data_IF_013937304890
#
_entry.id   IF_013937304890
#
_cell.length_a   1.000
_cell.length_b   1.000
_cell.length_c   1.000
_cell.angle_alpha   90.00
_cell.angle_beta   90.00
_cell.angle_gamma   90.00
#
_symmetry.space_group_name_H-M   'P 1'
#
loop_
_entity.id
_entity.type
_entity.pdbx_description
1 polymer ?
#
# COMPACT_ATOMS: atom_id res chain seq x y z
N UNK A 1 16.43 -32.02 4.31
CA UNK A 1 15.18 -31.96 3.22
C UNK A 1 14.23 -30.44 3.93
N UNK A 2 13.78 -29.44 4.21
CA UNK A 2 12.56 -28.82 5.02
C UNK A 2 13.28 -27.65 5.65
N UNK A 3 14.15 -26.80 5.61
CA UNK A 3 14.81 -26.01 6.33
C UNK A 3 14.17 -24.73 5.32
N UNK A 4 14.04 -24.62 3.98
CA UNK A 4 13.49 -23.38 3.46
C UNK A 4 11.71 -22.83 3.97
N UNK A 5 11.40 -23.94 4.42
CA UNK A 5 9.90 -23.73 4.54
C UNK A 5 9.64 -23.38 5.96
N UNK A 6 11.08 -23.74 6.86
CA UNK A 6 11.06 -23.24 8.27
C UNK A 6 11.02 -21.74 8.01
N UNK A 7 12.35 -21.38 7.56
CA UNK A 7 12.23 -20.04 7.36
C UNK A 7 11.49 -19.21 6.89
N UNK A 8 10.36 -19.32 5.39
CA UNK A 8 9.56 -18.80 5.35
C UNK A 8 8.32 -18.59 6.47
N UNK A 9 8.00 -19.37 7.34
CA UNK A 9 7.01 -19.20 8.38
C UNK A 9 7.04 -18.86 9.17
N UNK A 10 8.76 -18.76 9.42
CA UNK A 10 9.35 -17.73 10.63
C UNK A 10 9.44 -16.72 10.11
N UNK A 11 9.23 -15.92 9.15
CA UNK A 11 9.33 -14.99 8.66
C UNK A 11 7.97 -14.55 8.51
N UNK A 12 7.16 -15.15 8.17
CA UNK A 12 5.69 -14.57 8.45
C UNK A 12 5.14 -14.85 9.78
N UNK A 13 5.33 -15.65 10.72
CA UNK A 13 5.51 -14.96 12.29
C UNK A 13 6.17 -14.15 12.79
N UNK A 14 7.20 -13.30 12.19
CA UNK A 14 8.03 -12.28 11.81
C UNK A 14 7.37 -11.27 12.26
N UNK A 15 6.29 -11.13 11.20
CA UNK A 15 5.75 -10.16 9.80
C UNK A 15 4.77 -8.96 11.50
N UNK A 16 5.10 -7.90 11.49
CA UNK A 16 5.02 -7.06 12.69
C UNK A 16 3.49 -6.77 12.64
N UNK A 17 2.72 -5.60 13.30
CA UNK A 17 1.12 -5.47 13.70
C UNK A 17 0.56 -5.28 12.35
N UNK A 18 -0.73 -5.67 11.92
CA UNK A 18 -0.83 -5.51 10.90
C UNK A 18 -2.43 -4.81 11.37
N UNK A 19 -1.79 -2.76 10.91
CA UNK A 19 -2.72 -1.99 11.41
C UNK A 19 -3.59 -1.51 9.73
N UNK A 20 -5.24 -1.56 10.04
CA UNK A 20 -5.57 -1.00 8.78
C UNK A 20 -6.83 -0.21 9.63
N UNK A 21 -6.91 1.02 8.86
CA UNK A 21 -7.91 2.00 9.16
C UNK A 21 -8.55 2.68 7.91
N UNK A 22 -10.14 3.09 8.51
CA UNK A 22 -10.97 2.97 7.41
C UNK A 22 -11.56 4.53 7.94
N UNK A 23 -10.69 5.71 6.86
CA UNK A 23 -11.21 7.09 7.11
C UNK A 23 -11.93 7.55 5.91
N UNK A 24 -13.40 8.44 6.37
CA UNK A 24 -14.10 9.51 5.52
C UNK A 24 -13.96 11.07 5.37
N UNK A 25 -13.38 11.36 4.38
CA UNK A 25 -12.53 12.83 4.41
C UNK A 25 -13.14 13.31 3.46
N UNK A 26 -13.21 14.73 3.78
CA UNK A 26 -13.96 15.64 2.43
C UNK A 26 -13.29 16.42 2.17
N UNK A 27 -12.82 17.06 1.09
CA UNK A 27 -12.12 18.28 0.49
C UNK A 27 -11.41 18.83 1.23
N UNK A 28 -10.20 19.67 1.55
CA UNK A 28 -9.75 20.28 2.56
C UNK A 28 -9.76 20.03 3.74
N UNK A 29 -9.87 18.42 4.18
CA UNK A 29 -10.04 18.05 5.51
C UNK A 29 -8.73 17.73 5.74
N UNK A 30 -8.39 17.70 7.29
CA UNK A 30 -7.28 16.66 7.29
C UNK A 30 -7.44 15.86 8.43
N UNK A 31 -7.26 14.37 8.46
CA UNK A 31 -8.18 13.44 9.52
C UNK A 31 -5.86 12.95 9.46
N UNK A 32 -5.72 13.07 11.17
CA UNK A 32 -4.47 12.39 11.86
C UNK A 32 -5.10 10.85 11.95
N UNK A 33 -3.74 10.14 11.58
CA UNK A 33 -3.93 8.70 11.86
C UNK A 33 -3.07 7.63 12.72
N UNK A 34 -2.67 8.71 13.83
CA UNK A 34 -1.36 8.62 14.99
C UNK A 34 -2.79 7.16 15.77
N UNK A 35 -3.50 7.77 16.41
CA UNK A 35 -4.19 6.73 16.78
C UNK A 35 -4.34 5.33 16.40
N UNK A 36 -4.52 5.46 14.73
CA UNK A 36 -4.76 4.06 14.25
C UNK A 36 -3.64 3.50 13.78
N UNK A 37 -2.55 3.75 14.20
CA UNK A 37 -0.82 3.07 14.35
C UNK A 37 0.21 3.77 13.62
N UNK A 38 -0.89 4.57 12.13
CA UNK A 38 0.29 5.02 11.69
C UNK A 38 0.39 6.36 11.96
N UNK A 39 2.03 6.91 11.41
CA UNK A 39 2.89 7.56 12.19
C UNK A 39 2.26 9.23 10.95
N UNK A 40 0.82 9.23 10.46
CA UNK A 40 1.17 10.07 9.50
C UNK A 40 0.05 10.76 9.75
N UNK A 41 -0.21 12.36 9.08
CA UNK A 41 -1.93 12.52 8.75
C UNK A 41 -1.90 12.75 7.48
N UNK A 42 -3.55 12.55 6.59
CA UNK A 42 -3.43 12.66 5.82
C UNK A 42 -4.32 13.83 5.09
N UNK A 43 -4.38 14.58 4.53
CA UNK A 43 -5.28 15.74 4.07
C UNK A 43 -5.69 15.53 2.64
N UNK A 44 -6.63 15.81 2.05
CA UNK A 44 -7.58 15.59 1.03
C UNK A 44 -7.44 17.05 0.41
N UNK A 45 -7.01 17.08 -0.63
CA UNK A 45 -6.49 18.27 -1.54
C UNK A 45 -7.65 18.71 -2.45
N UNK A 46 -8.14 17.26 -3.55
CA UNK A 46 -9.25 17.56 -4.27
C UNK A 46 -10.19 16.54 -4.41
N UNK A 47 -10.57 16.17 -4.54
CA UNK A 47 -12.38 15.22 -4.58
C UNK A 47 -13.00 15.56 -5.79
N UNK A 48 -12.43 14.32 -6.87
CA UNK A 48 -13.25 14.66 -7.50
C UNK A 48 -13.48 13.39 -9.04
N UNK A 49 -14.19 13.22 -10.02
CA UNK A 49 -14.78 12.33 -10.57
C UNK A 49 -14.57 12.71 -12.35
N UNK A 50 -13.94 11.96 -12.94
CA UNK A 50 -14.03 12.30 -14.62
C UNK A 50 -15.40 11.31 -15.09
N UNK A 51 -15.94 11.81 -16.20
CA UNK A 51 -16.99 11.56 -16.55
C UNK A 51 -16.92 11.07 -18.30
N UNK A 52 -17.26 9.96 -18.67
CA UNK A 52 -17.65 9.93 -20.13
C UNK A 52 -18.61 11.15 -21.28
N UNK A 53 -17.75 11.25 -22.10
CA UNK A 53 -18.77 11.91 -22.91
C UNK A 53 -20.35 11.74 -22.57
N UNK A 54 -21.04 10.61 -22.18
CA UNK A 54 -22.46 10.45 -22.00
C UNK A 54 -23.48 10.45 -20.65
N UNK A 55 -22.06 10.92 -19.73
CA UNK A 55 -22.29 11.34 -18.72
C UNK A 55 -22.10 10.34 -17.46
N UNK A 56 -21.61 8.99 -17.74
CA UNK A 56 -21.34 8.03 -16.96
C UNK A 56 -19.97 8.19 -16.26
N UNK A 57 -20.03 7.96 -15.24
CA UNK A 57 -18.54 8.19 -14.24
C UNK A 57 -18.27 7.21 -14.85
N UNK A 58 -16.43 7.70 -15.42
CA UNK A 58 -15.45 6.84 -16.03
C UNK A 58 -14.33 6.68 -14.46
N UNK A 59 -14.36 7.79 -13.50
CA UNK A 59 -13.54 7.17 -12.43
C UNK A 59 -13.47 8.47 -11.60
N UNK A 60 -12.79 7.80 -10.08
CA UNK A 60 -12.75 8.77 -9.19
C UNK A 60 -11.69 8.92 -8.90
N UNK A 61 -11.64 10.11 -8.38
CA UNK A 61 -10.09 10.59 -8.11
C UNK A 61 -9.85 11.70 -6.87
N UNK A 62 -8.92 11.25 -5.62
CA UNK A 62 -8.91 11.68 -4.89
C UNK A 62 -7.12 11.75 -4.61
N UNK A 63 -6.90 13.52 -4.78
CA UNK A 63 -5.56 14.32 -4.35
C UNK A 63 -5.50 13.96 -2.64
N UNK A 64 -4.32 13.71 -2.45
CA UNK A 64 -4.19 13.74 -0.59
C UNK A 64 -2.74 14.14 -0.64
N UNK A 65 -2.40 14.94 0.14
CA UNK A 65 -1.23 15.15 1.10
C UNK A 65 -1.29 14.17 1.98
N UNK A 66 0.30 14.16 1.94
CA UNK A 66 1.08 12.96 3.15
C UNK A 66 1.75 14.11 4.41
N UNK A 67 1.38 14.14 5.43
CA UNK A 67 2.11 15.06 6.46
C UNK A 67 2.23 14.48 7.35
N UNK A 68 3.64 14.44 7.44
CA UNK A 68 4.58 14.20 8.74
C UNK A 68 4.54 15.06 10.08
N UNK A 69 4.37 15.20 11.34
CA UNK A 69 5.13 15.78 12.13
C UNK A 69 3.98 17.52 11.55
N UNK A 70 2.79 17.24 11.25
CA UNK A 70 2.48 18.77 10.93
C UNK A 70 2.72 19.25 9.56
N UNK A 71 4.10 18.51 8.85
CA UNK A 71 4.23 18.99 7.52
C UNK A 71 4.20 18.06 6.51
N UNK A 72 3.63 18.75 5.27
CA UNK A 72 3.63 18.22 3.93
C UNK A 72 4.97 17.63 3.72
N UNK A 73 5.18 16.15 3.66
CA UNK A 73 6.30 14.97 2.78
C UNK A 73 5.84 15.19 1.40
N UNK A 74 4.35 14.55 1.00
CA UNK A 74 4.38 13.89 -0.13
C UNK A 74 2.88 14.34 -0.52
N UNK A 75 2.82 14.26 -1.92
CA UNK A 75 1.29 14.58 -2.32
C UNK A 75 1.13 13.24 -3.31
N UNK A 76 -0.14 12.51 -3.14
CA UNK A 76 -0.46 11.03 -4.07
C UNK A 76 -1.87 11.59 -4.57
N UNK A 77 -2.27 11.17 -5.82
CA UNK A 77 -2.79 11.14 -6.57
C UNK A 77 -3.59 9.62 -6.64
N UNK A 78 -4.88 9.11 -5.94
CA UNK A 78 -5.41 8.13 -5.67
C UNK A 78 -6.54 7.78 -6.40
N UNK A 79 -6.44 7.10 -7.37
CA UNK A 79 -7.98 6.26 -8.07
C UNK A 79 -8.38 4.78 -7.49
N UNK A 80 -9.69 4.59 -7.92
CA UNK A 80 -10.13 3.57 -7.71
C UNK A 80 -9.15 2.20 -8.49
N UNK A 81 -8.78 1.05 -8.17
CA UNK A 81 -7.78 0.02 -8.23
C UNK A 81 -5.98 0.83 -8.35
N UNK A 82 -5.85 1.93 -8.69
CA UNK A 82 -4.81 2.98 -8.28
C UNK A 82 -4.35 3.31 -6.98
N UNK A 83 -4.11 2.56 -5.91
CA UNK A 83 -3.68 3.08 -4.66
C UNK A 83 -2.44 3.76 -4.81
N UNK A 84 -2.25 4.41 -3.60
CA UNK A 84 -1.07 5.56 -3.17
C UNK A 84 -0.15 4.78 -2.29
N UNK A 85 1.00 4.82 -2.60
CA UNK A 85 1.75 3.66 -1.38
C UNK A 85 2.79 4.99 -0.54
N UNK A 86 2.86 5.03 0.38
CA UNK A 86 4.27 5.82 0.83
C UNK A 86 4.82 4.92 2.06
N UNK A 87 5.75 4.95 2.08
CA UNK A 87 6.33 4.34 2.89
C UNK A 87 5.83 2.74 3.25
N UNK A 88 6.12 2.09 4.15
CA UNK A 88 5.19 0.79 4.37
C UNK A 88 3.93 0.92 4.25
N UNK A 89 3.15 2.32 3.86
CA UNK A 89 1.63 2.31 3.98
C UNK A 89 0.96 2.32 2.34
N UNK A 90 0.06 1.75 2.59
CA UNK A 90 -1.29 1.73 1.31
C UNK A 90 -2.55 2.60 1.62
N UNK A 91 -2.44 3.16 0.65
CA UNK A 91 -3.99 4.65 0.78
C UNK A 91 -4.55 3.71 -0.18
N UNK A 92 -6.11 3.39 -0.23
CA UNK A 92 -6.76 3.08 -1.01
C UNK A 92 -7.68 3.63 -1.05
N UNK A 93 -8.94 3.78 -2.50
CA UNK A 93 -9.81 4.58 -2.09
C UNK A 93 -11.00 3.58 -2.69
N UNK A 94 -11.86 3.74 -1.17
CA UNK A 94 -12.80 2.77 -1.37
C UNK A 94 -14.14 2.93 -1.81
N UNK A 95 -14.36 4.52 -1.66
CA UNK A 95 -16.18 4.88 -1.53
C UNK A 95 -15.53 6.45 -1.96
N UNK A 96 -16.66 6.58 -2.63
CA UNK A 96 -17.12 8.44 -3.91
C UNK A 96 -18.39 8.39 -3.04
N UNK A 97 -18.60 10.18 -2.44
CA UNK A 97 -19.87 10.52 -2.57
C UNK A 97 -19.67 11.44 -2.52
N UNK A 98 -20.96 12.26 -2.86
CA UNK A 98 -21.23 13.94 -3.25
C UNK A 98 -21.98 14.24 -2.35
N UNK A 99 -22.09 15.23 -1.28
CA UNK A 99 -23.32 15.59 -0.06
C UNK A 99 -23.07 17.13 -0.17
N UNK A 100 -23.97 17.81 0.39
CA UNK A 100 -24.39 18.90 0.44
C UNK A 100 -22.80 20.03 0.94
N UNK A 101 -22.00 20.70 0.38
CA UNK A 101 -21.24 21.45 0.87
C UNK A 101 -19.42 20.85 0.74
N UNK A 102 -19.76 19.77 -0.25
CA UNK A 102 -18.66 19.10 -1.23
C UNK A 102 -18.54 17.61 -1.20
N UNK A 103 -17.32 17.09 -2.31
CA UNK A 103 -17.10 15.82 -2.25
C UNK A 103 -16.52 15.15 -1.31
N UNK A 104 -16.93 13.82 -0.72
CA UNK A 104 -16.09 12.90 0.22
C UNK A 104 -16.08 11.62 -0.33
N UNK A 105 -14.67 11.67 0.04
CA UNK A 105 -13.87 10.23 -0.58
C UNK A 105 -13.81 9.35 0.84
N UNK A 106 -13.96 7.68 0.68
CA UNK A 106 -13.69 6.98 1.32
C UNK A 106 -12.41 6.27 1.16
N UNK A 107 -11.49 6.72 2.14
CA UNK A 107 -10.40 5.86 2.26
C UNK A 107 -9.91 4.80 3.26
N UNK A 108 -9.20 3.71 2.82
CA UNK A 108 -8.59 3.05 3.10
C UNK A 108 -7.22 2.34 3.49
N UNK A 109 -6.83 2.67 4.83
CA UNK A 109 -4.79 3.18 5.24
C UNK A 109 -5.02 1.97 5.45
N UNK A 110 -3.84 0.73 5.24
CA UNK A 110 -3.67 -0.78 5.39
C UNK A 110 -1.81 -0.50 5.71
N UNK A 111 -1.04 -1.09 6.39
CA UNK A 111 0.24 -1.44 6.65
C UNK A 111 1.00 -2.45 5.99
N UNK A 112 1.63 -2.32 5.24
CA UNK A 112 2.46 -3.27 4.55
C UNK A 112 3.64 -4.11 5.30
N UNK A 113 3.48 -3.58 6.12
CA UNK A 113 5.19 -4.17 7.47
C UNK A 113 5.08 -5.50 6.99
N UNK A 114 6.51 -6.13 6.77
CA UNK A 114 6.65 -7.42 6.64
C UNK A 114 6.52 -7.87 5.10
N UNK A 115 6.24 -7.54 4.02
CA UNK A 115 6.23 -7.66 2.50
C UNK A 115 7.57 -7.45 1.99
N UNK A 116 8.63 -6.39 2.98
CA UNK A 116 9.84 -6.53 2.29
C UNK A 116 10.70 -7.90 2.87
N UNK A 117 10.42 -8.25 4.26
CA UNK A 117 10.98 -9.13 4.26
C UNK A 117 10.71 -10.72 4.00
N UNK A 118 9.51 -10.92 3.60
CA UNK A 118 8.73 -12.22 2.57
C UNK A 118 9.40 -11.81 1.16
N UNK A 119 9.69 -10.92 0.43
CA UNK A 119 9.97 -10.54 -0.56
C UNK A 119 11.73 -11.16 -0.60
N UNK A 120 12.13 -10.51 0.24
CA UNK A 120 14.03 -10.83 0.42
C UNK A 120 14.03 -12.31 0.87
N UNK A 121 13.13 -13.29 1.30
CA UNK A 121 13.41 -14.59 1.42
C UNK A 121 12.83 -15.18 0.47
N UNK A 122 12.06 -14.76 -0.57
CA UNK A 122 11.74 -15.55 -1.62
C UNK A 122 13.02 -15.47 -2.68
N UNK A 123 13.46 -14.63 -2.87
CA UNK A 123 14.32 -14.40 -3.79
C UNK A 123 16.05 -14.69 -3.10
N UNK A 124 16.19 -14.64 -1.51
CA UNK A 124 17.24 -15.58 -1.48
C UNK A 124 17.00 -17.29 -2.00
N UNK A 125 16.03 -17.94 -1.96
CA UNK A 125 15.35 -19.78 -2.07
C UNK A 125 15.60 -19.69 -3.65
N UNK A 126 15.12 -18.64 -4.31
CA UNK A 126 15.33 -18.72 -6.03
C UNK A 126 16.78 -18.97 -6.25
N UNK A 127 17.39 -17.55 -5.99
CA UNK A 127 18.93 -17.68 -6.14
C UNK A 127 19.56 -19.10 -5.77
N UNK A 128 19.03 -19.31 -4.39
CA UNK A 128 19.82 -20.53 -3.97
C UNK A 128 19.35 -21.93 -5.00
N UNK A 129 18.12 -22.07 -5.39
CA UNK A 129 17.76 -22.70 -6.53
C UNK A 129 18.45 -22.87 -7.77
N UNK A 130 19.10 -21.54 -8.28
CA UNK A 130 19.52 -21.33 -9.54
C UNK A 130 20.69 -22.03 -9.46
N UNK A 131 21.65 -21.21 -8.13
CA UNK A 131 23.17 -21.73 -8.01
C UNK A 131 22.92 -23.51 -8.11
N UNK A 132 22.23 -24.14 -7.16
CA UNK A 132 22.24 -25.94 -7.16
C UNK A 132 22.28 -26.35 -8.78
N UNK A 133 21.42 -25.65 -9.75
CA UNK A 133 21.28 -26.20 -10.83
C UNK A 133 22.10 -26.13 -11.64
N UNK A 134 23.14 -24.40 -11.67
CA UNK A 134 24.34 -24.43 -12.15
C UNK A 134 25.40 -24.98 -11.67
N UNK A 135 25.41 -25.22 -10.41
CA UNK A 135 26.34 -26.19 -9.61
C UNK A 135 26.36 -27.49 -10.25
N UNK A 136 25.29 -28.08 -10.35
CA UNK A 136 24.87 -29.40 -11.31
C UNK A 136 25.70 -29.92 -12.81
N UNK A 137 25.59 -28.51 -13.10
CA UNK A 137 25.68 -28.62 -15.06
C UNK A 137 27.41 -28.82 -14.91
N UNK A 138 28.11 -28.16 -13.90
CA UNK A 138 29.50 -28.05 -13.44
C UNK A 138 30.26 -29.90 -13.15
N UNK A 139 29.61 -30.35 -12.52
CA UNK A 139 29.66 -31.73 -12.31
C UNK A 139 29.17 -32.82 -12.48
N UNK A 140 29.36 -32.46 -14.31
CA UNK A 140 29.15 -34.35 -14.86
C UNK A 140 29.54 -34.12 -15.79
N UNK A 141 30.76 -33.95 -15.71
CA UNK A 141 32.44 -34.73 -16.57
C UNK A 141 33.64 -35.28 -16.01
N UNK A 142 33.28 -36.52 -15.26
CA UNK A 142 34.47 -37.14 -15.25
C UNK A 142 33.66 -38.97 -15.21
#
# INVERSE_FOLDING_TARGET
MHLGIALIILAGLLGGPKHSAYIQIKEHETVDLEHEGFPIAVRAEVIEAEYYAGGAVKQYFTTISILESGREVDVKHISVNHPASYKEIKIYQSTFRTAPGGNISGLTVKSEQGLPFVRTGLLSLAAGSVLILLGRRHGVTS
#
